data_IF_328396736766
#
_entry.id   IF_328396736766
#
_cell.length_a   1.000
_cell.length_b   1.000
_cell.length_c   1.000
_cell.angle_alpha   90.00
_cell.angle_beta   90.00
_cell.angle_gamma   90.00
#
_symmetry.space_group_name_H-M   'P 1'
#
loop_
_entity.id
_entity.type
_entity.pdbx_description
1 polymer ?
#
# COMPACT_ATOMS: atom_id res chain seq x y z
N UNK A 1 77.70 -3.09 -22.16
CA UNK A 1 76.78 -2.28 -21.82
C UNK A 1 75.79 -1.97 -22.80
N UNK A 2 74.00 -2.64 -22.27
CA UNK A 2 73.37 -2.48 -21.10
C UNK A 2 72.82 -3.35 -20.94
N UNK A 3 72.23 -2.79 -19.56
CA UNK A 3 71.48 -3.66 -18.16
C UNK A 3 70.22 -4.81 -19.03
N UNK A 4 70.26 -6.14 -18.57
CA UNK A 4 69.47 -6.41 -18.59
C UNK A 4 68.86 -7.05 -17.02
N UNK A 5 67.19 -6.23 -16.91
CA UNK A 5 67.15 -6.71 -16.31
C UNK A 5 65.99 -7.84 -16.26
N UNK A 6 66.08 -8.87 -15.08
CA UNK A 6 65.42 -10.29 -14.65
C UNK A 6 64.64 -10.42 -13.75
N UNK A 7 63.19 -10.10 -14.18
CA UNK A 7 62.24 -10.27 -13.41
C UNK A 7 61.71 -11.97 -13.39
N UNK A 8 62.19 -12.05 -12.55
CA UNK A 8 61.34 -13.62 -11.56
C UNK A 8 59.93 -13.49 -11.96
N UNK A 9 59.43 -14.17 -12.67
CA UNK A 9 58.05 -14.71 -12.49
C UNK A 9 57.82 -15.79 -11.89
N UNK A 10 57.27 -15.62 -10.08
CA UNK A 10 56.83 -17.17 -9.21
C UNK A 10 55.38 -16.97 -10.16
N UNK A 11 55.56 -17.76 -10.70
CA UNK A 11 54.23 -18.72 -10.83
C UNK A 11 53.46 -19.42 -9.21
N UNK A 12 52.22 -18.57 -9.18
CA UNK A 12 50.82 -19.07 -8.41
C UNK A 12 50.07 -20.04 -9.28
N UNK A 13 50.81 -21.68 -8.20
CA UNK A 13 49.56 -22.71 -8.82
C UNK A 13 48.44 -21.95 -8.40
N UNK A 14 47.21 -22.09 -9.18
CA UNK A 14 45.83 -21.42 -9.19
C UNK A 14 45.06 -23.03 -8.82
N UNK A 15 45.31 -23.41 -7.66
CA UNK A 15 43.96 -24.29 -7.68
C UNK A 15 42.55 -24.07 -8.01
N UNK A 16 42.07 -24.96 -8.21
CA UNK A 16 40.32 -24.52 -9.05
C UNK A 16 39.73 -24.23 -7.65
N UNK A 17 39.04 -22.87 -7.93
CA UNK A 17 38.08 -22.43 -6.80
C UNK A 17 37.13 -23.68 -6.87
N UNK A 18 36.27 -24.33 -5.58
CA UNK A 18 36.05 -25.28 -5.36
C UNK A 18 34.22 -24.74 -6.32
N UNK A 19 33.65 -25.43 -7.36
CA UNK A 19 32.71 -24.77 -7.61
C UNK A 19 31.22 -25.18 -6.47
N UNK A 20 31.43 -23.70 -5.79
CA UNK A 20 30.04 -23.87 -5.17
C UNK A 20 28.86 -24.25 -5.81
N UNK A 21 28.18 -24.90 -5.38
CA UNK A 21 26.61 -25.32 -5.57
C UNK A 21 25.80 -24.16 -5.22
N UNK A 22 25.18 -23.18 -6.06
CA UNK A 22 24.53 -22.07 -5.66
C UNK A 22 23.03 -23.01 -5.45
N UNK A 23 23.35 -23.04 -4.48
CA UNK A 23 21.92 -23.24 -3.53
C UNK A 23 21.22 -22.18 -3.91
N UNK A 24 20.29 -22.64 -4.51
CA UNK A 24 18.88 -21.67 -5.33
C UNK A 24 18.00 -21.75 -4.00
N UNK A 25 18.21 -20.32 -3.00
CA UNK A 25 17.44 -19.80 -2.05
C UNK A 25 15.70 -19.39 -2.86
N UNK A 26 14.97 -20.73 -2.99
CA UNK A 26 13.60 -20.58 -3.39
C UNK A 26 13.03 -19.56 -2.31
N UNK A 27 12.26 -18.11 -2.44
CA UNK A 27 11.73 -17.28 -1.61
C UNK A 27 10.48 -18.42 -0.88
N UNK A 28 10.41 -17.94 0.42
CA UNK A 28 9.05 -18.26 0.98
C UNK A 28 7.91 -17.03 0.98
N UNK A 29 7.27 -17.61 0.15
CA UNK A 29 5.76 -16.73 -0.66
C UNK A 29 4.76 -17.54 0.05
N UNK A 30 3.66 -16.38 0.06
CA UNK A 30 2.12 -16.58 0.65
C UNK A 30 1.52 -18.33 -0.46
N UNK A 31 1.95 -18.40 -1.71
CA UNK A 31 1.15 -19.49 -2.68
C UNK A 31 -0.18 -18.76 -2.72
N UNK A 32 -0.57 -17.50 -2.33
CA UNK A 32 -1.62 -17.23 -2.96
C UNK A 32 -1.94 -17.12 -4.28
N UNK A 33 -3.21 -17.69 -4.65
CA UNK A 33 -3.28 -17.75 -6.32
C UNK A 33 -3.96 -15.92 -6.62
N UNK A 34 -2.92 -15.29 -8.39
CA UNK A 34 -3.06 -14.31 -8.60
C UNK A 34 -4.90 -14.19 -8.77
N UNK A 35 -4.87 -12.62 -8.18
CA UNK A 35 -6.53 -12.28 -7.68
C UNK A 35 -6.44 -10.86 -8.25
N UNK A 36 -6.98 -10.36 -9.10
CA UNK A 36 -7.17 -8.93 -9.12
C UNK A 36 -7.98 -8.60 -8.04
N UNK A 37 -7.72 -7.17 -7.35
CA UNK A 37 -8.46 -6.61 -6.14
C UNK A 37 -9.19 -5.53 -6.39
N UNK A 38 -8.71 -4.67 -7.53
CA UNK A 38 -9.07 -3.19 -7.83
C UNK A 38 -10.68 -3.73 -8.19
N UNK A 39 -11.56 -3.03 -7.99
CA UNK A 39 -12.75 -2.83 -9.21
C UNK A 39 -12.48 -1.69 -10.09
N UNK A 40 -13.73 -2.07 -11.03
CA UNK A 40 -13.43 -1.31 -12.57
C UNK A 40 -13.58 -0.40 -12.49
N UNK A 41 -12.68 0.87 -13.46
CA UNK A 41 -13.77 1.92 -13.61
C UNK A 41 -14.61 1.68 -15.16
N UNK A 42 -15.76 1.20 -15.05
CA UNK A 42 -16.89 1.18 -16.17
C UNK A 42 -17.56 2.01 -17.08
N UNK A 43 -16.94 3.56 -16.46
CA UNK A 43 -16.98 4.86 -17.56
C UNK A 43 -15.81 5.10 -17.80
N UNK A 44 -16.17 6.17 -18.94
CA UNK A 44 -14.82 7.10 -19.39
C UNK A 44 -15.67 8.28 -19.98
N UNK A 45 -15.01 9.44 -20.08
CA UNK A 45 -15.86 10.59 -19.91
C UNK A 45 -15.13 11.26 -21.78
N UNK A 46 -16.06 11.38 -23.04
CA UNK A 46 -15.37 11.58 -24.10
C UNK A 46 -14.31 13.03 -23.49
N UNK A 47 -13.67 12.98 -25.01
CA UNK A 47 -12.26 13.65 -24.48
C UNK A 47 -11.54 14.05 -23.55
N UNK A 48 -11.54 13.17 -22.63
CA UNK A 48 -10.58 13.01 -21.04
C UNK A 48 -9.95 11.39 -21.36
N UNK A 49 -8.56 12.11 -20.86
CA UNK A 49 -8.29 10.63 -20.23
C UNK A 49 -8.76 9.45 -19.21
N UNK A 50 -8.95 8.54 -19.60
CA UNK A 50 -9.50 7.36 -18.74
C UNK A 50 -8.05 6.52 -18.49
N UNK A 51 -7.73 6.86 -16.79
CA UNK A 51 -6.40 6.15 -16.13
C UNK A 51 -6.50 5.42 -15.29
N UNK A 52 -6.43 3.90 -15.55
CA UNK A 52 -6.93 3.17 -14.47
C UNK A 52 -6.26 2.65 -14.51
N UNK A 53 -5.52 1.67 -13.02
CA UNK A 53 -4.67 0.86 -12.76
C UNK A 53 -5.40 -0.76 -12.14
N UNK A 54 -5.00 -2.31 -12.43
CA UNK A 54 -5.24 -3.07 -11.83
C UNK A 54 -4.45 -3.57 -11.10
N UNK A 55 -5.44 -3.42 -9.72
CA UNK A 55 -4.36 -3.88 -8.41
C UNK A 55 -3.98 -5.53 -8.57
N UNK A 56 -3.23 -6.19 -8.17
CA UNK A 56 -3.50 -7.38 -8.17
C UNK A 56 -2.42 -8.16 -7.13
N UNK A 57 -2.76 -9.20 -6.31
CA UNK A 57 -2.38 -10.00 -5.79
C UNK A 57 -2.04 -11.18 -5.76
N UNK A 58 -1.12 -12.12 -5.35
CA UNK A 58 -0.98 -13.44 -5.37
C UNK A 58 0.53 -13.88 -6.41
N UNK A 59 0.16 -15.07 -6.54
CA UNK A 59 1.18 -15.63 -7.59
C UNK A 59 2.64 -15.15 -7.22
N UNK A 60 3.48 -14.96 -8.49
CA UNK A 60 4.78 -14.33 -7.77
C UNK A 60 5.47 -12.52 -8.45
N UNK A 61 4.57 -11.79 -8.06
CA UNK A 61 5.24 -10.44 -8.21
C UNK A 61 6.75 -10.99 -8.86
N UNK A 62 7.62 -9.91 -9.68
CA UNK A 62 6.56 -9.08 -10.71
C UNK A 62 5.59 -9.58 -11.60
N UNK A 63 4.82 -8.84 -11.99
CA UNK A 63 3.75 -9.45 -13.19
C UNK A 63 4.22 -8.56 -14.24
N UNK A 64 3.48 -9.45 -15.64
CA UNK A 64 3.50 -8.84 -17.06
C UNK A 64 1.99 -8.47 -17.35
N UNK A 65 1.50 -7.47 -17.70
CA UNK A 65 0.16 -7.46 -18.15
C UNK A 65 0.34 -7.27 -19.70
N UNK A 66 -0.96 -7.58 -20.28
CA UNK A 66 -0.67 -7.57 -21.79
C UNK A 66 -2.38 -6.99 -21.81
N UNK A 67 -2.82 -6.32 -23.01
CA UNK A 67 -4.28 -6.00 -23.49
C UNK A 67 -4.56 -7.02 -24.51
N UNK A 68 -5.47 -7.71 -24.12
CA UNK A 68 -5.89 -8.82 -25.01
C UNK A 68 -7.02 -8.40 -26.11
N UNK A 69 -8.26 -7.53 -25.26
CA UNK A 69 -9.13 -7.32 -26.28
C UNK A 69 -9.34 -5.44 -25.75
N UNK A 70 -10.14 -4.78 -26.48
CA UNK A 70 -10.25 -3.60 -25.73
C UNK A 70 -10.71 -2.46 -26.79
N UNK A 71 -11.35 -1.38 -26.97
CA UNK A 71 -11.98 0.04 -27.10
C UNK A 71 -10.57 0.65 -28.47
N UNK A 72 -10.95 0.96 -29.29
CA UNK A 72 -9.88 1.54 -30.07
C UNK A 72 -9.05 2.31 -29.57
N UNK A 73 -7.54 2.41 -29.62
CA UNK A 73 -7.13 3.20 -29.52
C UNK A 73 -6.75 3.44 -27.52
N UNK A 74 -7.05 2.03 -26.73
CA UNK A 74 -6.87 1.76 -25.63
C UNK A 74 -5.33 0.74 -25.30
N UNK A 75 -4.85 1.74 -24.45
CA UNK A 75 -3.59 0.74 -24.25
C UNK A 75 -3.24 0.39 -22.98
N UNK A 76 -2.39 -0.61 -22.40
CA UNK A 76 -2.40 -1.07 -21.07
C UNK A 76 -0.12 -1.02 -20.96
N UNK A 77 -0.15 -0.46 -19.69
CA UNK A 77 1.53 -0.35 -19.68
C UNK A 77 2.16 -2.06 -19.11
N UNK A 78 2.62 -2.43 -19.69
CA UNK A 78 2.93 -3.97 -19.25
C UNK A 78 4.04 -4.36 -17.73
N UNK A 79 4.16 -3.60 -17.63
CA UNK A 79 4.59 -3.66 -16.59
C UNK A 79 4.19 -3.25 -15.08
N UNK A 80 2.79 -2.62 -15.27
CA UNK A 80 2.39 -1.15 -13.92
C UNK A 80 0.71 -1.88 -13.89
N UNK A 81 0.59 -2.50 -15.29
CA UNK A 81 -0.75 -2.45 -15.64
C UNK A 81 -1.89 -1.25 -15.51
N UNK A 82 -1.06 -0.02 -15.80
CA UNK A 82 -2.21 1.26 -15.75
C UNK A 82 -2.64 0.56 -17.50
N UNK A 83 -3.42 1.06 -17.37
CA UNK A 83 -4.97 1.60 -18.74
C UNK A 83 -5.11 2.28 -18.98
N UNK A 84 -4.73 2.97 -19.89
CA UNK A 84 -4.74 4.48 -21.00
C UNK A 84 -5.86 4.43 -22.27
N UNK A 85 -6.90 5.11 -21.63
CA UNK A 85 -7.92 5.37 -23.37
C UNK A 85 -8.01 6.92 -23.21
N UNK A 86 -8.47 7.50 -24.34
CA UNK A 86 -9.24 8.59 -24.62
C UNK A 86 -10.49 8.68 -25.66
N UNK A 87 -11.18 8.52 -24.93
CA UNK A 87 -12.38 8.15 -26.73
C UNK A 87 -13.17 9.40 -26.93
N UNK A 88 -13.16 9.67 -28.00
CA UNK A 88 -12.99 10.86 -28.53
C UNK A 88 -15.04 11.49 -28.55
N UNK A 89 -16.00 10.28 -28.54
CA UNK A 89 -16.88 10.62 -28.32
C UNK A 89 -17.47 9.52 -27.29
N UNK A 90 -19.07 9.57 -27.11
CA UNK A 90 -20.24 8.91 -26.57
C UNK A 90 -19.74 7.47 -27.24
N UNK A 91 -19.28 6.16 -26.47
CA UNK A 91 -19.32 5.02 -27.20
C UNK A 91 -20.09 3.79 -26.35
N UNK A 92 -20.69 3.06 -26.89
CA UNK A 92 -21.80 1.50 -25.88
C UNK A 92 -20.43 1.01 -25.02
N UNK A 93 -20.90 0.57 -24.48
CA UNK A 93 -19.93 -0.36 -23.09
C UNK A 93 -19.11 -1.51 -24.31
N UNK A 94 -17.97 -1.86 -23.89
CA UNK A 94 -17.10 -2.63 -25.01
C UNK A 94 -16.24 -3.39 -24.28
N UNK A 95 -15.85 -4.77 -24.37
CA UNK A 95 -15.53 -5.81 -23.31
C UNK A 95 -13.96 -4.89 -23.30
N UNK A 96 -13.04 -4.87 -22.65
CA UNK A 96 -11.35 -5.07 -22.19
C UNK A 96 -11.37 -6.59 -21.31
N UNK A 97 -10.09 -6.68 -22.14
CA UNK A 97 -9.52 -8.47 -21.61
C UNK A 97 -8.00 -8.12 -21.45
N UNK A 98 -7.89 -8.26 -20.21
CA UNK A 98 -6.19 -7.75 -19.99
C UNK A 98 -5.85 -9.58 -19.09
N UNK A 99 -4.73 -9.90 -19.51
CA UNK A 99 -3.63 -11.04 -19.43
C UNK A 99 -2.92 -10.56 -18.18
N UNK A 100 -2.86 -11.19 -16.67
CA UNK A 100 -1.78 -11.16 -15.64
C UNK A 100 -1.00 -12.19 -15.83
N UNK A 101 0.53 -12.14 -15.88
CA UNK A 101 0.88 -12.92 -16.25
C UNK A 101 1.77 -12.85 -14.95
N UNK A 102 2.55 -13.81 -13.80
CA UNK A 102 3.49 -13.77 -12.60
C UNK A 102 4.89 -14.31 -13.69
N UNK A 103 6.15 -14.39 -12.55
CA UNK A 103 6.65 -14.69 -12.77
C UNK A 103 7.16 -16.36 -13.27
N UNK A 104 6.37 -17.37 -12.31
CA UNK A 104 6.21 -18.54 -12.62
C UNK A 104 5.15 -18.96 -13.53
N UNK A 105 5.03 -18.20 -14.36
CA UNK A 105 3.88 -18.49 -15.54
C UNK A 105 2.78 -18.85 -14.90
N UNK A 106 2.05 -18.25 -13.73
CA UNK A 106 0.55 -18.69 -13.73
C UNK A 106 0.06 -16.97 -13.93
N UNK A 107 -0.80 -17.64 -14.64
CA UNK A 107 -2.00 -16.47 -15.49
C UNK A 107 -3.06 -16.49 -15.12
N UNK A 108 -4.28 -15.08 -15.21
CA UNK A 108 -5.26 -14.81 -14.86
C UNK A 108 -5.70 -14.10 -15.77
N UNK A 109 -6.69 -14.05 -16.68
CA UNK A 109 -7.73 -12.97 -17.59
C UNK A 109 -8.85 -12.46 -16.71
N UNK A 110 -8.31 -11.29 -16.88
CA UNK A 110 -9.51 -9.99 -15.93
C UNK A 110 -10.33 -9.42 -17.50
N UNK A 111 -11.55 -9.75 -17.26
CA UNK A 111 -12.46 -9.23 -18.06
C UNK A 111 -13.30 -8.10 -17.23
N UNK A 112 -13.81 -7.26 -17.67
CA UNK A 112 -14.42 -5.91 -17.57
C UNK A 112 -15.06 -5.38 -18.90
N UNK A 113 -15.52 -4.30 -18.70
CA UNK A 113 -16.45 -3.05 -19.87
C UNK A 113 -16.03 -2.16 -19.02
N UNK A 114 -15.91 -1.23 -20.70
CA UNK A 114 -15.76 0.27 -20.29
C UNK A 114 -16.51 0.97 -21.16
N UNK A 115 -18.19 1.98 -21.12
CA UNK A 115 -18.61 2.48 -21.81
C UNK A 115 -18.08 3.95 -21.38
N UNK A 116 -18.07 4.66 -23.05
CA UNK A 116 -17.43 6.14 -22.97
C UNK A 116 -19.04 7.11 -22.50
N UNK A 117 -19.65 7.66 -21.30
CA UNK A 117 -20.83 8.00 -21.31
C UNK A 117 -20.53 9.24 -20.73
N UNK A 118 -21.11 10.28 -20.64
CA UNK A 118 -21.38 12.09 -20.44
C UNK A 118 -21.57 12.22 -18.98
N UNK A 119 -23.04 11.31 -19.34
CA UNK A 119 -23.89 11.13 -18.34
C UNK A 119 -24.16 10.77 -16.90
N UNK A 120 -22.70 9.81 -16.59
CA UNK A 120 -21.88 8.84 -15.43
C UNK A 120 -21.27 10.19 -14.96
N UNK A 121 -20.98 11.26 -15.34
CA UNK A 121 -20.05 12.14 -14.80
C UNK A 121 -20.72 13.59 -13.95
N UNK A 122 -20.08 14.00 -13.18
CA UNK A 122 -20.42 15.28 -12.16
C UNK A 122 -19.22 15.90 -12.32
N UNK A 123 -18.96 16.97 -11.77
CA UNK A 123 -18.09 18.28 -11.58
C UNK A 123 -18.14 18.86 -10.70
N UNK A 124 -16.94 19.34 -9.94
CA UNK A 124 -16.65 20.26 -9.17
C UNK A 124 -15.80 21.03 -9.43
N UNK A 125 -16.03 22.84 -9.60
CA UNK A 125 -14.89 23.61 -9.52
C UNK A 125 -14.87 25.00 -8.39
N UNK A 126 -13.85 25.51 -8.28
CA UNK A 126 -13.87 26.22 -7.17
C UNK A 126 -14.86 27.59 -7.56
N UNK A 127 -15.05 27.70 -8.57
CA UNK A 127 -15.42 28.99 -9.55
C UNK A 127 -17.31 28.68 -9.45
N UNK A 128 -17.45 27.33 -9.02
CA UNK A 128 -18.85 26.73 -9.30
C UNK A 128 -20.31 27.04 -8.24
N UNK A 129 -20.96 26.58 -8.14
CA UNK A 129 -22.32 26.82 -7.42
C UNK A 129 -23.04 25.61 -6.38
N UNK A 130 -23.00 25.76 -5.36
CA UNK A 130 -24.19 24.52 -4.96
C UNK A 130 -25.53 24.33 -5.52
N UNK A 131 -25.58 25.52 -5.98
CA UNK A 131 -27.44 25.58 -6.63
C UNK A 131 -27.07 24.89 -8.17
N UNK A 132 -25.96 24.66 -8.74
CA UNK A 132 -25.60 24.26 -9.63
C UNK A 132 -26.21 22.65 -9.97
N UNK A 133 -26.39 22.60 -11.66
CA UNK A 133 -26.89 21.17 -11.80
C UNK A 133 -25.75 20.00 -11.70
N UNK A 134 -24.69 20.64 -11.08
CA UNK A 134 -22.71 19.44 -11.57
C UNK A 134 -22.52 19.14 -12.86
N UNK A 135 -23.05 19.52 -13.96
CA UNK A 135 -23.00 19.32 -15.14
C UNK A 135 -21.19 19.68 -15.32
N UNK A 136 -20.36 19.85 -16.19
CA UNK A 136 -19.54 20.47 -16.54
C UNK A 136 -19.57 21.59 -16.86
N UNK A 137 -20.66 22.21 -17.73
CA UNK A 137 -20.63 23.80 -17.91
C UNK A 137 -21.27 24.31 -16.66
N UNK A 138 -21.73 23.90 -15.97
CA UNK A 138 -22.60 24.05 -14.64
C UNK A 138 -21.99 23.37 -13.24
N UNK A 139 -21.11 23.35 -12.52
CA UNK A 139 -19.87 22.63 -11.99
C UNK A 139 -20.61 22.87 -10.72
N UNK A 140 -20.62 22.58 -9.46
CA UNK A 140 -20.98 22.10 -8.03
C UNK A 140 -19.65 23.08 -7.22
N UNK A 141 -19.41 23.30 -6.23
CA UNK A 141 -18.65 24.10 -5.36
C UNK A 141 -17.74 23.19 -4.67
N UNK A 142 -18.36 22.56 -4.20
CA UNK A 142 -17.85 21.71 -3.10
C UNK A 142 -17.96 19.92 -3.64
N UNK A 143 -17.02 19.33 -2.73
CA UNK A 143 -16.92 17.73 -2.73
C UNK A 143 -18.00 17.10 -2.13
N UNK A 144 -18.20 17.78 -0.95
CA UNK A 144 -19.38 17.39 0.24
C UNK A 144 -20.65 17.28 -0.53
N UNK A 145 -20.73 18.60 -1.26
CA UNK A 145 -22.32 18.58 -2.04
C UNK A 145 -22.43 17.67 -2.74
N UNK A 146 -21.07 17.76 -3.71
CA UNK A 146 -20.99 16.72 -4.92
C UNK A 146 -21.08 15.21 -4.18
N UNK A 147 -20.83 14.66 -2.92
CA UNK A 147 -21.03 13.51 -2.21
C UNK A 147 -22.68 12.92 -1.82
N UNK A 148 -23.50 14.37 -1.01
CA UNK A 148 -24.16 14.59 -0.97
C UNK A 148 -25.56 14.04 -2.08
N UNK A 149 -24.96 14.53 -3.11
CA UNK A 149 -26.52 15.15 -4.11
C UNK A 149 -26.04 14.09 -5.44
N UNK A 150 -25.00 13.52 -5.70
CA UNK A 150 -24.51 13.10 -7.32
C UNK A 150 -25.27 11.48 -6.59
N UNK A 151 -25.34 10.97 -7.83
CA UNK A 151 -25.97 9.31 -7.89
C UNK A 151 -24.34 8.54 -7.18
N UNK A 152 -24.85 7.01 -6.45
CA UNK A 152 -23.90 6.51 -6.00
C UNK A 152 -23.00 5.69 -6.52
N UNK A 153 -23.41 5.69 -8.25
CA UNK A 153 -22.75 5.13 -9.05
C UNK A 153 -21.95 6.53 -10.23
N UNK A 154 -22.11 7.54 -9.55
CA UNK A 154 -21.75 8.57 -10.76
C UNK A 154 -20.15 8.68 -10.09
N UNK A 155 -19.08 9.58 -11.42
CA UNK A 155 -17.78 9.54 -11.15
C UNK A 155 -17.95 11.24 -11.24
N UNK A 156 -17.02 11.65 -10.05
CA UNK A 156 -17.07 12.98 -9.90
C UNK A 156 -15.44 13.60 -10.31
N UNK A 157 -15.84 13.99 -11.09
CA UNK A 157 -14.20 15.36 -11.59
C UNK A 157 -14.50 16.06 -10.94
N UNK A 158 -12.92 16.78 -10.43
CA UNK A 158 -12.48 17.93 -9.72
C UNK A 158 -11.42 18.52 -10.41
N UNK A 159 -11.88 20.13 -11.19
CA UNK A 159 -11.41 20.97 -11.44
C UNK A 159 -10.06 21.18 -10.69
N UNK A 160 -9.06 22.37 -11.10
CA UNK A 160 -7.90 22.62 -10.42
C UNK A 160 -8.51 23.45 -9.30
N UNK A 161 -7.77 23.68 -8.29
CA UNK A 161 -8.28 24.45 -7.26
C UNK A 161 -7.76 24.09 -5.55
N UNK A 162 -8.45 24.90 -4.65
CA UNK A 162 -8.41 24.72 -3.29
C UNK A 162 -9.32 24.52 -2.54
N UNK A 163 -9.77 23.50 -2.49
CA UNK A 163 -11.19 22.96 -1.55
C UNK A 163 -11.07 22.54 0.05
N UNK A 164 -11.49 23.27 0.65
CA UNK A 164 -12.04 23.21 2.19
C UNK A 164 -12.90 22.49 2.01
N UNK A 165 -13.22 20.92 2.62
CA UNK A 165 -13.84 20.29 3.08
C UNK A 165 -13.60 19.30 4.19
N UNK A 166 -15.05 19.45 4.93
CA UNK A 166 -15.14 18.38 5.95
C UNK A 166 -16.44 17.17 5.55
N UNK A 167 -16.56 16.00 5.58
CA UNK A 167 -17.57 15.68 4.65
C UNK A 167 -17.58 14.20 5.43
N UNK A 168 -18.71 13.61 5.24
CA UNK A 168 -19.23 12.16 5.49
C UNK A 168 -19.52 11.71 4.30
N UNK A 169 -19.01 10.45 4.11
CA UNK A 169 -19.43 9.28 2.90
C UNK A 169 -19.89 8.16 4.12
N UNK A 170 -21.11 8.22 3.59
CA UNK A 170 -21.89 6.74 4.15
C UNK A 170 -22.49 6.38 2.61
N UNK A 171 -23.26 4.90 2.85
CA UNK A 171 -23.59 3.95 1.83
C UNK A 171 -24.56 4.56 0.71
N UNK A 172 -25.35 5.91 1.06
CA UNK A 172 -25.97 6.23 0.35
C UNK A 172 -25.04 7.36 -0.94
N UNK A 173 -24.17 7.64 0.01
CA UNK A 173 -23.48 8.89 -0.76
C UNK A 173 -22.41 8.66 -2.13
N UNK A 174 -21.90 9.50 -3.24
CA UNK A 174 -21.02 9.18 -3.96
C UNK A 174 -19.91 9.07 -3.59
N UNK A 175 -18.87 8.35 -3.54
CA UNK A 175 -17.39 8.33 -2.90
C UNK A 175 -16.48 8.08 -3.72
N UNK A 176 -16.65 8.38 -5.24
CA UNK A 176 -15.73 7.93 -6.86
C UNK A 176 -15.19 9.67 -7.34
N UNK A 177 -14.12 10.00 -6.56
CA UNK A 177 -13.51 11.45 -6.93
C UNK A 177 -12.21 11.15 -7.29
N UNK A 178 -12.44 12.10 -8.88
CA UNK A 178 -10.67 12.11 -9.51
C UNK A 178 -10.41 13.58 -9.77
N UNK A 179 -9.52 14.20 -9.48
CA UNK A 179 -8.63 15.31 -9.85
C UNK A 179 -8.63 15.05 -11.72
N UNK A 180 -9.72 16.33 -12.28
CA UNK A 180 -9.38 16.23 -13.55
C UNK A 180 -7.98 15.64 -13.94
N UNK A 181 -7.96 15.34 -15.25
CA UNK A 181 -6.49 15.25 -16.23
C UNK A 181 -5.64 16.37 -16.27
N UNK A 182 -4.69 16.70 -15.47
CA UNK A 182 -3.76 18.02 -15.85
C UNK A 182 -4.06 19.06 -14.82
N UNK A 183 -5.18 18.74 -14.21
CA UNK A 183 -5.21 19.82 -12.78
C UNK A 183 -4.79 19.58 -11.62
N UNK A 184 -4.22 20.45 -10.92
CA UNK A 184 -3.64 20.12 -9.36
C UNK A 184 -5.02 20.91 -8.75
N UNK A 185 -5.19 19.79 -7.24
CA UNK A 185 -6.50 19.93 -6.89
C UNK A 185 -6.08 19.58 -5.54
N UNK A 186 -6.02 20.62 -4.68
CA UNK A 186 -5.91 20.37 -3.38
C UNK A 186 -6.97 20.45 -2.35
N UNK A 187 -7.12 19.80 -1.82
CA UNK A 187 -8.45 19.79 -0.61
C UNK A 187 -7.79 19.75 0.80
N UNK A 188 -8.28 20.36 1.40
CA UNK A 188 -7.59 20.94 2.62
C UNK A 188 -9.20 20.38 3.97
N UNK A 189 -8.17 19.70 4.61
CA UNK A 189 -9.01 19.22 5.82
C UNK A 189 -9.48 20.71 6.82
N UNK A 190 -11.20 20.37 7.01
CA UNK A 190 -11.45 21.22 7.66
C UNK A 190 -12.51 20.82 8.75
N UNK A 191 -13.31 21.47 9.59
CA UNK A 191 -14.21 20.87 10.86
C UNK A 191 -13.50 21.24 12.29
N UNK A 192 -14.49 20.90 13.01
CA UNK A 192 -13.96 20.96 14.71
C UNK A 192 -13.40 19.27 15.10
N UNK A 193 -13.35 18.41 14.55
CA UNK A 193 -13.36 16.79 14.77
C UNK A 193 -11.72 16.64 14.13
N UNK A 194 -11.68 15.43 15.37
CA UNK A 194 -10.21 15.47 15.18
C UNK A 194 -10.39 14.19 13.68
N UNK A 195 -11.14 14.28 12.61
CA UNK A 195 -10.53 14.37 11.03
C UNK A 195 -11.47 14.78 10.03
N UNK A 196 -11.41 15.02 9.00
CA UNK A 196 -12.13 15.58 8.14
C UNK A 196 -12.72 14.98 6.70
N UNK A 197 -12.49 14.13 6.20
CA UNK A 197 -13.17 12.86 5.55
C UNK A 197 -14.07 11.56 6.31
N UNK A 198 -14.61 11.66 6.50
CA UNK A 198 -14.95 10.30 7.17
C UNK A 198 -15.60 9.88 5.98
N UNK A 199 -15.49 7.95 6.62
CA UNK A 199 -16.05 7.03 5.73
C UNK A 199 -16.86 6.16 6.29
N UNK A 200 -18.13 6.11 6.34
CA UNK A 200 -19.03 5.72 7.33
C UNK A 200 -19.93 4.65 6.35
N UNK A 201 -19.47 4.45 5.44
CA UNK A 201 -19.85 2.80 4.31
C UNK A 201 -19.88 2.97 2.94
N UNK A 202 -20.45 2.35 2.18
CA UNK A 202 -19.77 2.01 0.59
C UNK A 202 -19.18 0.95 0.36
N UNK A 203 -19.44 1.06 -1.10
CA UNK A 203 -18.44 0.25 -1.99
C UNK A 203 -18.02 0.87 -2.85
N UNK A 204 -17.69 -0.09 -3.82
CA UNK A 204 -16.53 0.84 -5.03
C UNK A 204 -16.35 2.39 -4.93
N UNK A 205 -15.52 2.67 -4.04
CA UNK A 205 -15.22 4.47 -3.77
C UNK A 205 -13.55 4.56 -4.17
N UNK A 206 -13.62 5.99 -4.97
CA UNK A 206 -12.00 5.92 -5.68
C UNK A 206 -11.84 7.43 -5.11
N UNK A 207 -10.42 7.49 -4.92
CA UNK A 207 -10.02 9.21 -4.44
C UNK A 207 -8.92 9.21 -5.31
N UNK A 208 -8.55 9.87 -6.56
CA UNK A 208 -7.51 9.80 -7.76
C UNK A 208 -6.96 11.13 -8.04
N UNK A 209 -5.91 11.24 -7.92
CA UNK A 209 -4.82 12.50 -8.06
C UNK A 209 -4.68 13.57 -7.37
N UNK A 210 -5.46 14.15 -6.23
CA UNK A 210 -5.65 14.28 -5.35
C UNK A 210 -4.15 15.43 -4.82
N UNK A 211 -3.74 16.30 -4.42
CA UNK A 211 -3.08 16.82 -2.98
C UNK A 211 -4.18 17.06 -1.94
N UNK A 212 -4.15 16.17 -0.82
CA UNK A 212 -4.63 16.12 0.27
C UNK A 212 -3.57 16.53 1.40
N UNK A 213 -4.22 18.34 1.91
CA UNK A 213 -3.69 18.46 3.24
C UNK A 213 -4.74 18.20 4.30
N UNK A 214 -4.07 17.42 5.05
CA UNK A 214 -4.82 17.12 5.97
C UNK A 214 -4.97 18.15 7.45
N UNK A 215 -4.29 19.43 7.11
CA UNK A 215 -4.39 21.01 8.25
C UNK A 215 -4.40 20.55 9.92
N UNK A 216 -4.10 19.76 10.21
CA UNK A 216 -3.17 19.55 11.47
C UNK A 216 -4.21 18.58 12.36
N UNK A 217 -5.52 17.81 11.11
CA UNK A 217 -6.27 16.73 11.87
C UNK A 217 -5.49 15.73 12.35
N UNK A 218 -6.08 14.75 12.93
CA UNK A 218 -5.17 13.74 13.32
C UNK A 218 -5.32 12.60 12.22
N UNK A 219 -6.50 12.65 11.57
CA UNK A 219 -7.16 11.68 10.53
C UNK A 219 -7.54 12.81 9.40
N UNK A 220 -6.95 12.69 8.01
CA UNK A 220 -7.62 12.79 7.29
C UNK A 220 -8.49 11.74 6.57
N UNK A 221 -8.22 11.05 6.43
CA UNK A 221 -9.66 9.95 6.21
C UNK A 221 -9.63 8.93 7.07
N UNK A 222 -11.02 8.99 7.74
CA UNK A 222 -11.49 8.22 9.05
C UNK A 222 -12.36 7.15 8.64
N UNK A 223 -12.28 5.87 8.31
CA UNK A 223 -13.37 4.27 8.17
C UNK A 223 -13.27 3.76 9.06
N UNK A 224 -15.08 3.81 9.32
CA UNK A 224 -15.48 3.27 10.51
C UNK A 224 -16.82 2.65 10.30
N UNK A 225 -16.45 1.95 9.72
CA UNK A 225 -17.26 1.08 8.49
C UNK A 225 -17.65 -0.30 8.46
N UNK A 226 -18.61 -0.66 9.22
CA UNK A 226 -18.50 -2.44 9.55
C UNK A 226 -18.50 -3.32 8.13
N UNK A 227 -18.62 -2.69 6.95
CA UNK A 227 -18.65 -3.82 5.83
C UNK A 227 -18.12 -2.87 4.65
N UNK A 228 -17.26 -1.88 4.99
CA UNK A 228 -16.21 -1.37 3.70
C UNK A 228 -15.82 -1.90 3.01
N UNK A 229 -16.25 -2.29 1.33
CA UNK A 229 -15.45 -2.87 0.21
C UNK A 229 -15.30 -2.03 -1.10
N UNK A 230 -14.09 -2.35 -1.23
CA UNK A 230 -13.50 -2.35 -2.80
C UNK A 230 -13.11 -0.90 -2.73
N UNK A 231 -12.17 -0.05 -1.68
CA UNK A 231 -11.43 0.90 -1.70
C UNK A 231 -10.56 1.31 -2.40
N UNK A 232 -10.15 2.13 -3.54
CA UNK A 232 -9.08 3.10 -4.19
C UNK A 232 -8.65 4.28 -3.22
N UNK A 233 -7.33 4.59 -2.93
CA UNK A 233 -6.78 5.56 -3.27
C UNK A 233 -5.55 5.64 -3.79
N UNK A 234 -5.45 6.71 -5.13
CA UNK A 234 -4.73 6.51 -6.18
C UNK A 234 -3.94 7.84 -6.50
N UNK A 235 -2.59 7.89 -6.36
CA UNK A 235 -1.44 8.91 -7.50
C UNK A 235 -2.13 10.20 -6.31
N UNK A 236 -2.36 10.06 -5.17
CA UNK A 236 -2.74 10.68 -4.46
C UNK A 236 -1.29 11.29 -3.45
N UNK A 237 -1.16 12.92 -2.90
CA UNK A 237 -0.05 13.24 -1.89
C UNK A 237 -1.21 13.43 -0.98
N UNK A 238 -0.76 13.37 0.15
CA UNK A 238 -1.11 13.74 1.24
C UNK A 238 0.21 14.10 2.54
N UNK A 239 -0.56 15.34 3.21
CA UNK A 239 0.41 15.60 3.71
C UNK A 239 0.00 16.37 5.23
N UNK A 240 0.96 16.88 6.16
CA UNK A 240 0.55 18.15 7.29
C UNK A 240 -1.22 17.37 8.46
N UNK A 241 -0.46 16.23 8.78
CA UNK A 241 -1.24 15.92 9.75
C UNK A 241 -0.93 15.82 11.35
N UNK A 242 -1.51 16.15 12.42
CA UNK A 242 -0.76 16.35 13.78
C UNK A 242 -1.71 15.64 14.64
N UNK A 243 -1.28 15.32 15.78
CA UNK A 243 -2.17 15.03 16.90
C UNK A 243 -0.86 15.01 18.03
N UNK A 244 -1.07 15.51 19.35
CA UNK A 244 -0.87 15.31 20.64
C UNK A 244 -1.03 13.79 21.24
N UNK A 245 -1.78 12.94 20.89
CA UNK A 245 -2.61 12.00 21.23
C UNK A 245 -2.19 10.97 21.08
N UNK A 246 -2.86 9.78 21.77
CA UNK A 246 -1.97 8.83 21.28
C UNK A 246 -3.13 7.50 20.37
N UNK A 247 -3.83 8.25 19.83
CA UNK A 247 -5.33 7.71 19.06
C UNK A 247 -4.49 6.78 17.76
N UNK A 248 -3.63 7.25 17.42
CA UNK A 248 -2.05 7.07 16.19
C UNK A 248 -2.99 7.47 14.75
N UNK A 249 -2.38 9.07 14.88
CA UNK A 249 -2.68 10.09 14.09
C UNK A 249 -2.40 9.23 12.28
N UNK A 250 -2.83 9.63 11.65
CA UNK A 250 -2.85 9.32 10.32
C UNK A 250 -3.48 9.71 8.90
N UNK A 251 -2.88 9.06 7.83
CA UNK A 251 -3.71 9.43 6.90
C UNK A 251 -4.77 9.27 6.32
N UNK A 252 -5.11 7.84 6.89
CA UNK A 252 -5.47 6.97 6.40
C UNK A 252 -5.87 5.87 7.71
N UNK A 253 -6.96 6.31 8.28
CA UNK A 253 -7.37 5.43 9.46
C UNK A 253 -8.23 4.50 9.29
N UNK A 254 -8.11 3.09 10.01
CA UNK A 254 -9.24 2.01 9.79
C UNK A 254 -9.58 2.00 11.41
N UNK A 255 -10.73 1.96 11.76
CA UNK A 255 -11.28 1.68 12.89
C UNK A 255 -11.12 0.15 13.20
N UNK A 256 -10.89 -0.02 15.07
CA UNK A 256 -11.02 -1.61 15.59
C UNK A 256 -12.19 -2.18 15.91
N UNK A 257 -12.91 -3.16 15.13
CA UNK A 257 -14.34 -3.48 15.22
C UNK A 257 -14.24 -5.18 15.51
N UNK A 258 -15.54 -5.28 16.12
CA UNK A 258 -15.84 -6.61 16.74
C UNK A 258 -15.05 -7.77 15.34
N UNK A 259 -15.16 -7.13 14.72
CA UNK A 259 -14.67 -8.97 13.07
C UNK A 259 -13.19 -8.50 13.22
N UNK A 260 -13.09 -10.31 13.09
CA UNK A 260 -12.06 -10.55 12.55
C UNK A 260 -11.57 -11.38 11.45
N UNK A 261 -11.28 -10.71 10.48
CA UNK A 261 -11.27 -11.25 9.60
C UNK A 261 -10.05 -12.58 9.24
N UNK A 262 -9.35 -12.79 10.03
CA UNK A 262 -8.32 -14.39 10.09
C UNK A 262 -9.51 -15.69 10.65
N UNK A 263 -10.72 -15.27 11.39
CA UNK A 263 -12.17 -16.12 11.32
C UNK A 263 -12.76 -16.09 10.55
N UNK A 264 -12.40 -15.75 9.34
CA UNK A 264 -13.39 -15.60 8.11
C UNK A 264 -14.26 -14.46 8.05
N UNK A 265 -14.31 -13.53 8.97
CA UNK A 265 -15.18 -12.28 8.77
C UNK A 265 -15.00 -11.11 8.08
N UNK A 266 -15.90 -10.49 7.84
CA UNK A 266 -15.17 -10.01 7.13
C UNK A 266 -15.79 -7.89 7.60
N UNK A 267 -14.70 -7.24 7.81
CA UNK A 267 -14.92 -5.74 8.27
C UNK A 267 -14.74 -4.66 6.93
N UNK A 268 -13.32 -4.32 6.63
CA UNK A 268 -12.90 -4.03 5.50
C UNK A 268 -12.21 -5.03 4.55
N UNK A 269 -12.49 -4.64 3.32
CA UNK A 269 -12.18 -5.56 2.09
C UNK A 269 -12.00 -5.02 0.61
N UNK A 270 -10.79 -5.50 0.35
CA UNK A 270 -10.31 -5.45 -0.97
C UNK A 270 -9.79 -3.60 -1.01
N UNK A 271 -9.40 -3.26 -0.04
CA UNK A 271 -8.31 -1.99 -0.54
C UNK A 271 -7.24 -1.94 -0.98
N UNK A 272 -7.29 -0.92 -1.61
CA UNK A 272 -5.87 -0.69 -2.58
C UNK A 272 -5.47 1.15 -2.51
N UNK A 273 -3.85 0.63 -2.62
CA UNK A 273 -3.39 2.25 -1.89
C UNK A 273 -2.18 2.11 -3.28
N UNK A 274 -2.11 2.94 -4.14
CA UNK A 274 -0.99 2.87 -5.34
C UNK A 274 -0.47 3.76 -5.32
N UNK A 275 0.89 3.96 -5.52
CA UNK A 275 0.83 5.10 -5.92
C UNK A 275 0.57 6.48 -5.09
N UNK A 276 0.74 6.62 -3.76
CA UNK A 276 0.62 7.87 -3.04
C UNK A 276 1.75 7.92 -2.72
N UNK A 277 2.04 9.20 -2.24
CA UNK A 277 3.16 9.94 -1.58
C UNK A 277 2.38 10.35 -0.17
N UNK A 278 3.14 9.45 0.92
CA UNK A 278 2.86 10.53 2.85
C UNK A 278 3.61 11.57 3.18
N UNK A 279 3.40 11.82 3.61
CA UNK A 279 4.81 12.91 4.63
C UNK A 279 4.34 14.07 5.65
N UNK A 280 5.48 14.54 6.55
CA UNK A 280 4.65 15.40 7.15
C UNK A 280 3.46 15.12 8.14
N UNK A 281 4.01 13.84 9.02
CA UNK A 281 3.42 13.68 10.40
C UNK A 281 3.81 13.88 11.05
N UNK A 282 2.83 15.20 12.46
CA UNK A 282 4.10 14.89 13.72
C UNK A 282 3.08 14.59 14.88
N UNK A 283 3.69 13.59 16.26
CA UNK A 283 3.07 13.44 16.83
C UNK A 283 3.95 13.33 17.84
N UNK A 284 4.26 13.42 18.83
CA UNK A 284 5.17 13.55 20.03
C UNK A 284 5.49 12.09 20.89
N UNK A 285 4.73 11.05 20.54
CA UNK A 285 5.12 10.27 20.83
C UNK A 285 4.88 8.63 19.96
N UNK A 286 5.65 9.38 18.59
CA UNK A 286 5.93 8.71 17.65
C UNK A 286 4.64 7.13 17.24
N UNK A 287 3.40 8.00 17.50
CA UNK A 287 2.15 6.93 17.11
C UNK A 287 1.71 7.33 16.11
N UNK A 288 2.21 8.14 15.13
CA UNK A 288 2.11 8.30 13.98
C UNK A 288 2.03 7.30 12.91
N UNK A 289 1.27 7.04 11.68
CA UNK A 289 1.75 6.37 10.52
C UNK A 289 0.58 6.96 9.11
N UNK A 290 0.99 6.47 8.03
CA UNK A 290 0.87 6.84 7.05
C UNK A 290 -0.67 6.11 6.71
N UNK A 291 -0.56 5.09 6.82
CA UNK A 291 -1.74 4.23 7.37
C UNK A 291 -1.90 3.58 8.79
N UNK A 292 -2.90 3.70 9.51
CA UNK A 292 -3.45 2.74 10.49
C UNK A 292 -4.40 1.61 9.98
N UNK A 293 -4.05 0.21 10.07
CA UNK A 293 -5.14 -0.84 9.29
C UNK A 293 -5.53 -1.48 10.85
N UNK A 294 -6.92 -1.47 10.90
CA UNK A 294 -7.60 -2.25 11.90
C UNK A 294 -8.50 -3.44 11.31
N UNK A 295 -8.65 -4.17 11.71
CA UNK A 295 -9.44 -5.38 10.91
C UNK A 295 -9.31 -5.42 9.15
N UNK A 296 -8.14 -5.01 8.23
CA UNK A 296 -8.34 -4.82 6.96
C UNK A 296 -8.19 -5.96 6.55
N UNK A 297 -8.56 -6.47 5.59
CA UNK A 297 -8.19 -7.39 4.76
C UNK A 297 -8.47 -7.54 3.10
N UNK A 298 -7.24 -8.34 2.74
CA UNK A 298 -7.04 -8.00 1.19
C UNK A 298 -6.66 -7.31 0.78
N UNK A 299 -5.89 -6.24 1.42
CA UNK A 299 -4.65 -5.00 1.00
C UNK A 299 -3.87 -4.97 0.32
N UNK A 300 -3.35 -4.22 -0.60
CA UNK A 300 -2.64 -3.94 -1.78
C UNK A 300 -2.10 -2.23 -1.00
N UNK A 301 -1.30 -2.85 -0.35
CA UNK A 301 -0.53 -1.45 -0.20
C UNK A 301 1.09 -1.23 -1.28
N UNK A 302 0.88 -0.22 -2.55
CA UNK A 302 1.91 -0.74 -3.62
C UNK A 302 2.41 0.31 -3.95
N UNK A 303 3.44 0.75 -4.29
CA UNK A 303 4.32 1.33 -5.22
C UNK A 303 4.27 3.18 -4.20
N UNK A 304 3.54 2.85 -3.28
CA UNK A 304 3.77 4.22 -2.36
C UNK A 304 5.34 4.90 -1.80
N UNK A 305 5.41 6.32 -1.45
CA UNK A 305 6.22 6.34 -0.80
C UNK A 305 6.03 7.62 0.86
N UNK A 306 6.46 6.96 1.48
CA UNK A 306 5.86 7.06 3.07
C UNK A 306 7.68 7.72 3.27
N UNK A 307 7.35 8.89 4.01
CA UNK A 307 8.45 9.55 4.83
C UNK A 307 8.06 10.64 5.56
N UNK A 308 9.12 11.32 6.59
CA UNK A 308 9.08 12.32 7.65
C UNK A 308 7.69 12.36 8.51
N UNK A 309 8.14 10.65 8.94
CA UNK A 309 6.09 10.81 9.46
C UNK A 309 7.00 10.11 11.42
N UNK A 310 6.50 10.90 12.36
CA UNK A 310 7.18 10.40 13.11
C UNK A 310 6.91 9.14 14.15
N UNK A 311 5.98 8.10 13.68
CA UNK A 311 6.16 7.42 13.44
C UNK A 311 6.63 6.35 12.81
N UNK A 312 5.17 5.56 12.16
CA UNK A 312 5.10 4.25 11.16
C UNK A 312 5.15 4.51 9.55
N UNK A 313 6.20 4.16 8.77
CA UNK A 313 5.72 4.45 7.53
C UNK A 313 4.44 3.57 7.29
N UNK A 314 3.83 2.82 7.60
CA UNK A 314 2.68 1.97 7.53
C UNK A 314 2.65 1.02 9.05
N UNK A 315 1.47 0.98 9.46
CA UNK A 315 0.73 -0.19 9.84
C UNK A 315 -0.14 -0.41 10.21
N UNK A 316 0.06 -2.00 10.07
CA UNK A 316 -0.71 -2.79 10.02
C UNK A 316 -1.02 -3.65 11.33
N UNK A 317 -2.31 -3.13 11.98
CA UNK A 317 -2.42 -2.91 13.71
C UNK A 317 -3.07 -3.97 14.29
N UNK A 318 -4.20 -4.34 13.73
CA UNK A 318 -4.58 -5.52 14.26
C UNK A 318 -5.16 -6.26 13.52
N UNK A 319 -5.70 -7.20 13.59
CA UNK A 319 -6.74 -8.62 12.79
C UNK A 319 -6.48 -8.36 11.13
N UNK A 320 -5.42 -8.01 10.73
CA UNK A 320 -5.46 -7.69 9.39
C UNK A 320 -5.05 -9.18 8.96
N UNK A 321 -5.40 -9.45 7.61
CA UNK A 321 -5.49 -10.74 7.06
C UNK A 321 -5.34 -11.02 5.53
N UNK A 322 -4.25 -11.21 4.62
CA UNK A 322 -4.17 -11.57 3.64
C UNK A 322 -3.37 -10.00 2.35
N UNK A 323 -2.91 -9.22 3.56
CA UNK A 323 -2.53 -7.82 3.01
C UNK A 323 -1.30 -8.16 2.71
N UNK A 324 -1.03 -6.98 1.75
CA UNK A 324 0.04 -7.11 0.57
C UNK A 324 1.00 -5.49 0.72
N UNK A 325 2.13 -5.87 1.41
CA UNK A 325 3.07 -4.29 1.19
C UNK A 325 4.05 -4.68 0.45
N UNK A 326 4.19 -3.64 -0.65
CA UNK A 326 5.07 -3.99 -2.29
C UNK A 326 5.55 -3.18 -2.67
N UNK A 327 6.68 -2.97 -3.08
CA UNK A 327 7.48 -2.34 -3.96
C UNK A 327 7.62 -0.67 -3.80
N UNK A 328 6.97 -0.56 -2.09
CA UNK A 328 7.07 0.41 -1.59
C UNK A 328 8.64 1.39 -1.29
N UNK A 329 8.36 2.60 -1.11
CA UNK A 329 10.37 2.82 -0.56
C UNK A 329 9.47 4.18 0.74
N UNK A 330 9.69 3.47 1.90
CA UNK A 330 9.52 3.92 3.23
C UNK A 330 11.40 4.43 3.84
N UNK A 331 11.21 5.57 4.50
CA UNK A 331 11.94 5.91 4.73
C UNK A 331 12.01 7.21 5.89
N UNK A 332 13.03 7.81 6.32
CA UNK A 332 13.18 9.04 7.37
C UNK A 332 11.58 8.79 8.45
N UNK A 333 11.57 7.34 9.07
CA UNK A 333 10.10 7.03 10.35
C UNK A 333 11.05 6.61 11.24
N UNK A 334 10.56 6.85 12.57
CA UNK A 334 10.61 6.03 13.43
C UNK A 334 10.97 4.13 13.69
N UNK A 335 9.75 4.10 12.74
CA UNK A 335 9.45 2.52 11.98
C UNK A 335 9.10 2.73 10.58
N UNK A 336 9.57 1.88 9.83
CA UNK A 336 9.32 1.72 8.61
C UNK A 336 8.10 0.80 8.04
N UNK A 337 7.90 -0.58 8.36
CA UNK A 337 6.54 -1.75 8.21
C UNK A 337 6.31 -1.83 9.44
N UNK A 338 5.27 -1.68 10.01
CA UNK A 338 4.48 -2.05 11.52
C UNK A 338 3.60 -2.93 11.43
N UNK A 339 3.85 -4.47 11.89
CA UNK A 339 3.15 -5.31 12.12
C UNK A 339 2.71 -5.44 13.69
N UNK A 340 1.55 -5.05 14.23
CA UNK A 340 1.92 -4.70 16.11
C UNK A 340 0.61 -5.72 16.68
N UNK A 341 -0.36 -6.34 16.05
CA UNK A 341 -1.14 -7.36 16.42
C UNK A 341 -1.58 -7.25 17.91
N UNK A 342 -2.93 -6.99 18.33
CA UNK A 342 -3.35 -6.93 19.64
C UNK A 342 -4.02 -8.66 19.87
N UNK A 343 -5.08 -8.61 18.73
CA UNK A 343 -5.79 -10.11 18.78
C UNK A 343 -5.28 -11.03 18.47
N UNK A 344 -5.21 -11.22 16.70
CA UNK A 344 -4.86 -12.07 15.67
C UNK A 344 -4.50 -11.00 14.73
N UNK A 345 -4.20 -11.53 13.79
CA UNK A 345 -3.16 -11.09 12.10
C UNK A 345 -2.33 -12.14 11.73
N UNK A 346 -2.39 -12.45 10.29
CA UNK A 346 -1.68 -13.13 9.39
C UNK A 346 -1.94 -13.32 7.90
N UNK A 347 -1.05 -14.07 7.79
CA UNK A 347 -0.90 -14.36 5.81
C UNK A 347 -0.68 -13.11 5.06
N UNK A 348 0.62 -12.46 6.01
CA UNK A 348 0.93 -11.11 5.29
C UNK A 348 2.21 -11.20 4.56
N UNK A 349 2.15 -10.37 3.44
CA UNK A 349 3.13 -10.48 2.55
C UNK A 349 3.85 -8.86 2.77
N UNK A 350 5.32 -8.80 2.53
CA UNK A 350 6.04 -7.66 2.82
C UNK A 350 6.90 -8.15 1.65
N UNK A 351 7.12 -7.45 0.17
CA UNK A 351 8.12 -7.43 -0.79
C UNK A 351 8.42 -6.61 -1.46
N UNK A 352 9.84 -6.64 -2.06
CA UNK A 352 10.05 -5.54 -2.50
C UNK A 352 10.02 -4.10 -2.25
N UNK A 353 10.00 -4.02 -1.19
CA UNK A 353 9.84 -2.53 -0.46
C UNK A 353 11.42 -2.31 -0.48
N UNK A 354 11.61 -1.29 -0.23
CA UNK A 354 13.57 -0.50 -0.16
C UNK A 354 13.04 0.14 1.19
N UNK A 355 13.46 0.34 2.21
CA UNK A 355 13.51 0.46 3.69
C UNK A 355 14.39 1.23 3.79
N UNK A 356 14.81 2.16 4.19
CA UNK A 356 16.08 3.22 5.02
C UNK A 356 16.11 4.14 6.07
N UNK A 357 17.02 4.61 6.56
CA UNK A 357 16.69 5.84 7.78
C UNK A 357 15.55 5.48 8.49
N UNK A 358 15.33 4.60 8.90
CA UNK A 358 14.26 4.32 9.68
C UNK A 358 14.92 3.41 11.18
N UNK A 359 14.10 4.20 12.30
CA UNK A 359 14.67 3.99 13.87
C UNK A 359 14.48 2.29 13.54
N UNK A 360 13.15 1.68 13.45
CA UNK A 360 13.44 -0.09 13.42
C UNK A 360 12.80 0.11 11.72
N UNK A 361 13.19 -0.70 10.71
CA UNK A 361 12.97 -0.75 8.99
C UNK A 361 11.27 -1.60 9.32
N UNK A 362 11.55 -2.75 9.86
CA UNK A 362 10.39 -3.51 10.00
C UNK A 362 10.36 -4.38 11.60
N UNK A 363 8.92 -4.12 12.31
CA UNK A 363 8.61 -4.83 13.59
C UNK A 363 7.43 -5.66 12.97
N UNK A 364 7.83 -6.95 13.86
CA UNK A 364 6.91 -8.05 13.84
C UNK A 364 6.38 -8.13 15.15
N UNK A 365 5.16 -8.26 15.50
CA UNK A 365 4.47 -7.90 16.77
C UNK A 365 4.88 -6.96 17.77
N UNK A 366 4.65 -7.22 19.26
CA UNK A 366 4.81 -5.97 20.25
C UNK A 366 3.99 -5.40 21.06
N UNK A 367 2.88 -6.58 20.66
CA UNK A 367 1.21 -6.14 21.61
C UNK A 367 0.89 -7.74 22.10
N UNK A 368 -0.64 -8.02 23.05
CA UNK A 368 -0.40 -8.79 23.12
C UNK A 368 -0.95 -9.96 21.78
N UNK A 369 -1.60 -11.10 21.83
CA UNK A 369 -2.09 -11.59 20.54
C UNK A 369 -1.34 -12.66 20.05
N UNK A 370 -1.59 -12.66 18.89
CA UNK A 370 -0.98 -13.82 17.61
C UNK A 370 -0.64 -12.93 16.51
N UNK A 371 0.51 -13.32 15.91
CA UNK A 371 0.71 -13.00 14.48
C UNK A 371 1.27 -14.24 13.74
N UNK A 372 0.94 -14.41 12.79
CA UNK A 372 1.16 -15.44 11.86
C UNK A 372 1.36 -15.74 10.41
N UNK A 373 1.82 -16.31 9.67
CA UNK A 373 2.12 -16.75 8.53
C UNK A 373 2.49 -15.05 7.82
N UNK A 374 3.85 -14.90 8.25
CA UNK A 374 4.37 -13.78 7.26
C UNK A 374 5.24 -14.02 6.80
N UNK A 375 5.46 -13.54 5.29
CA UNK A 375 6.37 -13.64 4.41
C UNK A 375 6.83 -12.35 4.06
N UNK A 376 8.39 -12.58 4.03
CA UNK A 376 9.23 -11.50 4.20
C UNK A 376 10.04 -11.72 2.97
N UNK A 377 10.49 -11.07 1.90
CA UNK A 377 11.26 -11.51 0.83
C UNK A 377 11.43 -10.34 -0.01
N UNK A 378 12.75 -10.19 -0.89
CA UNK A 378 12.77 -9.40 -1.76
C UNK A 378 12.84 -8.06 -1.40
N UNK A 379 13.31 -7.95 -0.40
CA UNK A 379 13.05 -6.27 0.53
C UNK A 379 14.85 -6.03 0.40
N UNK A 380 14.61 -4.27 -0.03
CA UNK A 380 16.24 -3.61 0.23
C UNK A 380 15.72 -2.94 1.63
N UNK A 381 16.54 -3.79 2.50
CA UNK A 381 16.36 -2.86 3.83
C UNK A 381 17.91 -2.55 4.55
N UNK A 382 17.89 -0.91 4.61
CA UNK A 382 18.98 -0.27 5.20
C UNK A 382 18.79 -0.10 6.80
N UNK A 383 18.81 -1.42 7.62
CA UNK A 383 18.15 -0.96 9.22
C UNK A 383 17.95 -2.27 9.89
N UNK A 384 17.29 -2.50 10.77
CA UNK A 384 16.59 -3.50 11.87
C UNK A 384 15.55 -3.88 11.64
N UNK A 385 15.31 -5.36 11.67
CA UNK A 385 14.15 -5.94 11.63
C UNK A 385 13.88 -6.34 12.87
N UNK A 386 13.09 -5.79 14.11
CA UNK A 386 12.52 -6.20 15.57
C UNK A 386 11.17 -7.00 15.49
N UNK A 387 11.78 -8.49 16.13
CA UNK A 387 10.47 -9.27 16.24
C UNK A 387 10.80 -9.49 17.54
N UNK A 388 9.35 -9.01 17.94
CA UNK A 388 8.83 -8.82 19.94
C UNK A 388 7.82 -10.28 19.70
N UNK A 389 7.94 -11.26 20.68
CA UNK A 389 7.20 -12.28 21.24
C UNK A 389 6.85 -13.73 19.82
N UNK A 390 8.20 -13.36 19.59
CA UNK A 390 8.34 -14.52 17.51
C UNK A 390 8.68 -15.51 18.52
N UNK A 391 7.52 -16.48 17.82
CA UNK A 391 8.25 -18.40 17.76
C UNK A 391 8.64 -18.91 17.08
N UNK A 392 9.90 -19.42 15.91
CA UNK A 392 9.51 -19.78 14.60
C UNK A 392 9.29 -21.13 14.73
N UNK A 393 8.55 -21.90 13.58
CA UNK A 393 8.17 -23.08 13.07
C UNK A 393 9.61 -23.69 13.13
N UNK A 394 9.24 -25.23 13.42
CA UNK A 394 10.69 -26.42 12.86
C UNK A 394 10.04 -26.62 11.62
N UNK A 395 11.35 -26.44 10.82
CA UNK A 395 11.37 -27.17 8.93
C UNK A 395 12.04 -26.17 8.14
N UNK A 396 12.51 -24.84 8.51
CA UNK A 396 12.97 -23.80 7.62
C UNK A 396 14.20 -23.98 7.37
N UNK A 397 14.85 -24.03 6.44
CA UNK A 397 16.43 -24.25 5.55
C UNK A 397 17.39 -23.50 6.39
N UNK A 398 17.97 -23.70 6.94
CA UNK A 398 19.23 -22.72 7.61
C UNK A 398 20.05 -21.92 6.71
N UNK A 399 19.81 -20.62 6.41
CA UNK A 399 21.33 -19.99 5.87
C UNK A 399 21.74 -18.92 6.99
N UNK A 400 23.10 -19.07 7.87
CA UNK A 400 23.46 -18.83 8.46
C UNK A 400 23.79 -16.96 8.19
N UNK A 401 23.94 -15.93 9.56
CA UNK A 401 24.75 -15.30 9.54
C UNK A 401 24.65 -14.65 11.05
N UNK A 402 25.76 -14.46 11.60
CA UNK A 402 26.18 -14.11 13.30
C UNK A 402 26.12 -12.59 13.57
N UNK A 403 25.13 -12.01 14.68
CA UNK A 403 25.64 -10.56 14.86
C UNK A 403 25.86 -10.86 16.50
N UNK A 404 27.53 -10.29 16.94
CA UNK A 404 27.40 -10.62 18.48
C UNK A 404 27.10 -9.34 19.07
N UNK A 405 26.88 -9.43 20.55
CA UNK A 405 27.25 -8.85 21.40
C UNK A 405 27.47 -8.81 22.20
N UNK A 406 28.68 -8.55 23.34
CA UNK A 406 29.23 -9.21 24.86
C UNK A 406 28.05 -8.11 26.24
N UNK A 407 28.34 -8.70 27.43
CA UNK A 407 26.88 -8.53 27.96
C UNK A 407 27.10 -7.53 29.19
N UNK A 408 25.94 -7.64 29.98
CA UNK A 408 26.27 -8.11 31.35
C UNK A 408 24.42 -8.73 31.68
N UNK A 409 24.17 -9.66 32.41
CA UNK A 409 23.36 -10.21 33.24
C UNK A 409 22.30 -11.20 32.64
N UNK A 410 22.19 -12.31 34.02
CA UNK A 410 21.16 -13.75 33.34
C UNK A 410 19.99 -13.41 33.35
N UNK A 411 19.56 -13.33 32.17
CA UNK A 411 18.16 -13.72 31.53
C UNK A 411 18.10 -15.28 30.86
N UNK A 412 16.91 -15.80 31.26
CA UNK A 412 17.56 -17.05 30.39
C UNK A 412 17.07 -17.04 28.45
N UNK A 413 17.93 -17.86 28.61
CA UNK A 413 18.45 -18.58 26.60
C UNK A 413 17.21 -18.65 25.66
N UNK A 414 17.37 -17.26 25.10
CA UNK A 414 16.26 -17.53 23.41
C UNK A 414 17.07 -16.67 22.49
N UNK A 415 17.64 -17.55 21.33
CA UNK A 415 19.09 -17.17 20.69
C UNK A 415 17.63 -17.18 19.43
N UNK A 416 17.71 -15.57 19.52
CA UNK A 416 17.48 -15.02 18.00
C UNK A 416 18.18 -15.40 16.50
N UNK A 417 18.12 -16.23 16.08
CA UNK A 417 18.83 -16.03 14.68
C UNK A 417 17.76 -15.68 13.31
N UNK A 418 18.18 -14.70 12.90
CA UNK A 418 17.95 -13.85 11.34
C UNK A 418 18.57 -14.49 10.62
N UNK A 419 17.87 -14.70 9.70
CA UNK A 419 18.07 -15.09 8.39
C UNK A 419 18.58 -14.16 7.13
N UNK A 420 18.98 -13.09 7.43
CA UNK A 420 19.53 -12.07 6.51
C UNK A 420 21.03 -12.07 6.28
N UNK A 421 21.44 -12.38 4.96
CA UNK A 421 22.72 -11.94 4.73
C UNK A 421 23.06 -10.36 4.66
N UNK A 422 23.77 -10.20 5.65
CA UNK A 422 24.46 -9.20 5.89
C UNK A 422 25.53 -8.56 4.99
N UNK A 423 25.40 -7.18 4.25
CA UNK A 423 26.39 -6.81 3.56
C UNK A 423 27.41 -5.92 4.73
N UNK A 424 28.27 -5.76 4.40
CA UNK A 424 29.29 -4.81 5.65
C UNK A 424 28.89 -3.22 5.59
N UNK A 425 27.99 -3.11 4.83
CA UNK A 425 27.02 -1.87 5.18
C UNK A 425 25.97 -1.77 5.89
N UNK A 426 25.31 -2.85 6.65
CA UNK A 426 23.99 -3.27 7.12
C UNK A 426 22.94 -3.13 6.37
N UNK A 427 23.25 -3.40 5.41
CA UNK A 427 21.97 -3.90 4.37
C UNK A 427 21.32 -5.42 4.26
N UNK A 428 20.51 -5.63 4.77
CA UNK A 428 19.71 -6.85 4.52
C UNK A 428 18.43 -7.35 3.30
N UNK A 429 19.24 -7.83 2.71
CA UNK A 429 17.91 -8.77 1.61
C UNK A 429 17.29 -9.99 2.80
N UNK A 430 15.83 -9.83 2.23
CA UNK A 430 14.95 -10.74 3.17
C UNK A 430 14.70 -12.07 2.10
N UNK A 431 14.54 -13.13 3.12
CA UNK A 431 14.05 -14.30 2.34
C UNK A 431 13.50 -15.46 3.81
N UNK A 432 12.00 -15.00 4.45
CA UNK A 432 12.23 -15.44 5.24
C UNK A 432 10.36 -15.57 5.61
N UNK A 433 9.94 -16.66 7.00
CA UNK A 433 8.77 -16.71 6.97
C UNK A 433 8.54 -16.60 8.66
N UNK A 434 8.04 -15.89 9.03
CA UNK A 434 7.97 -15.43 10.76
C UNK A 434 6.73 -15.38 11.29
N UNK A 435 6.18 -15.45 12.97
CA UNK A 435 5.28 -15.58 13.15
C UNK A 435 5.69 -15.05 15.06
N UNK A 436 4.72 -14.71 15.74
CA UNK A 436 4.49 -14.61 17.07
C UNK A 436 4.02 -15.41 17.80
N UNK A 437 4.25 -15.56 19.22
CA UNK A 437 3.27 -16.05 19.97
C UNK A 437 2.60 -15.02 21.38
N UNK A 438 1.51 -15.16 21.68
CA UNK A 438 0.85 -14.29 22.62
C UNK A 438 1.92 -14.01 23.82
N UNK A 439 2.09 -13.04 24.39
CA UNK A 439 2.90 -12.71 25.58
C UNK A 439 1.59 -13.03 26.67
N UNK A 440 2.64 -14.21 27.97
CA UNK A 440 1.72 -14.52 28.93
C UNK A 440 1.32 -13.10 29.42
N UNK A 441 0.06 -13.14 30.14
CA UNK A 441 -0.56 -12.22 30.77
C UNK A 441 0.33 -11.59 31.85
N UNK A 442 0.87 -10.97 32.44
CA UNK A 442 1.45 -10.49 33.63
C UNK A 442 0.92 -10.20 34.70
#
# INVERSE_FOLDING_TARGET
MPFLRLLALTAFLLLPLPQGHAATITANEPGWALQVLSWDLDKALPGVEYNYRVAVRGGVYPYTFALLDGPAGMTIHPRTGEIRWAPAAEAPARAVRVSITDTRNASLTHNFSVAAERSAFRFVAATGSNLNTGTEASPWATLAYASAHAGTSSYIYVKAGTYPEAMSINSSNCGRFLAYPGDAVTVIGTGSGSGSIWINGGNRLLFQGFTFDANDHRWLFSCDAGLLENVIWRKNTMHNAASDDWENPAFIFFWDGAQKPIQGQVHYRNIVMQENTFFDLANPNDHGASTTLYDVQDLLYEDNLAYAIDGRGVSDKDDGFRNTFRNNVVRDCAVGIGLYNQYSQGSIEIDHNLIYNCGTAVVLGGQPGYLRDVFMHHNTIAGSISSRGCSKSRGAPTSTSTATSSPPGPISRTRSVQNASTSPAGVITTNTRAGSKPRAPR
#
